data_IF_338577219053
#
_entry.id   IF_338577219053
#
_cell.length_a   1.000
_cell.length_b   1.000
_cell.length_c   1.000
_cell.angle_alpha   90.00
_cell.angle_beta   90.00
_cell.angle_gamma   90.00
#
_symmetry.space_group_name_H-M   'P 1'
#
loop_
_entity.id
_entity.type
_entity.pdbx_description
1 polymer ?
#
# COMPACT_ATOMS: atom_id res chain seq x y z
N UNK A 1 6.28 16.09 -2.05
CA UNK A 1 7.00 15.88 -1.03
C UNK A 1 8.50 14.70 -1.40
N UNK A 2 7.35 13.54 -2.47
CA UNK A 2 8.85 12.47 -2.74
C UNK A 2 10.00 13.23 -2.97
N UNK A 3 10.33 14.40 -4.04
CA UNK A 3 11.13 14.94 -4.03
C UNK A 3 11.93 15.48 -3.30
N UNK A 4 11.81 16.17 -2.24
CA UNK A 4 11.94 16.55 -0.73
C UNK A 4 13.15 16.05 -0.14
N UNK A 5 12.99 14.66 -0.44
CA UNK A 5 13.91 13.91 0.95
C UNK A 5 15.24 14.31 0.86
N UNK A 6 16.05 13.94 -0.17
CA UNK A 6 16.91 14.23 -0.72
C UNK A 6 17.90 15.85 0.02
N UNK A 7 17.15 16.67 -0.60
CA UNK A 7 17.55 17.88 -0.22
C UNK A 7 17.52 18.08 1.71
N UNK A 8 16.45 17.53 2.19
CA UNK A 8 15.71 18.02 3.70
C UNK A 8 16.81 17.17 4.37
N UNK A 9 17.41 15.50 3.57
CA UNK A 9 18.30 15.32 4.39
C UNK A 9 19.61 15.41 4.18
N UNK A 10 19.85 16.40 3.08
CA UNK A 10 21.39 16.74 2.51
C UNK A 10 21.67 18.75 3.87
N UNK A 11 20.28 19.19 3.63
CA UNK A 11 20.24 20.40 4.47
C UNK A 11 20.33 19.91 6.28
N UNK A 12 19.82 18.71 6.61
CA UNK A 12 20.11 18.65 8.27
C UNK A 12 20.77 17.38 8.60
N UNK A 13 21.25 17.30 7.83
CA UNK A 13 22.29 15.95 7.75
C UNK A 13 22.43 14.22 8.64
N UNK A 14 20.77 14.67 8.45
CA UNK A 14 19.86 13.03 8.68
C UNK A 14 19.44 12.52 8.12
N UNK A 15 19.14 11.10 7.87
CA UNK A 15 18.34 10.36 6.87
C UNK A 15 17.00 10.56 7.17
N UNK A 16 16.45 11.30 5.55
CA UNK A 16 14.97 11.06 6.05
C UNK A 16 14.22 9.90 4.75
N UNK A 17 13.74 9.73 5.31
CA UNK A 17 12.89 8.50 4.69
C UNK A 17 11.45 9.59 3.95
N UNK A 18 11.87 8.74 2.61
CA UNK A 18 10.58 9.08 1.57
C UNK A 18 9.68 7.68 1.36
N UNK A 19 8.42 8.42 1.60
CA UNK A 19 7.41 7.34 1.82
C UNK A 19 6.81 6.61 0.58
N UNK A 20 7.02 7.24 -0.74
CA UNK A 20 6.73 6.70 -2.11
C UNK A 20 7.94 5.27 -2.51
N UNK A 21 8.94 5.78 -2.07
CA UNK A 21 9.91 4.49 -2.74
C UNK A 21 10.13 4.29 -1.68
N UNK A 22 10.16 4.06 -0.48
CA UNK A 22 10.04 3.23 0.39
C UNK A 22 8.90 2.10 0.29
N UNK A 23 7.77 2.81 -0.19
CA UNK A 23 6.46 1.25 0.34
C UNK A 23 6.56 0.66 -1.18
N UNK A 24 7.33 1.30 -2.52
CA UNK A 24 7.62 0.58 -3.38
C UNK A 24 8.91 -0.45 -3.51
N UNK A 25 9.80 0.01 -2.50
CA UNK A 25 10.68 -1.33 -2.01
C UNK A 25 9.93 -2.40 -1.29
N UNK A 26 9.30 -2.06 -0.16
CA UNK A 26 8.43 -2.51 0.83
C UNK A 26 7.29 -3.81 -0.69
N UNK A 27 6.91 -3.28 -1.17
CA UNK A 27 6.05 -3.93 -2.21
C UNK A 27 6.67 -4.97 -2.85
N UNK A 28 8.14 -4.36 -3.75
CA UNK A 28 8.60 -5.15 -4.51
C UNK A 28 9.26 -6.43 -3.56
N UNK A 29 9.87 -5.98 -2.35
CA UNK A 29 10.05 -7.25 -1.30
C UNK A 29 9.53 -8.18 -0.70
N UNK A 30 8.03 -7.81 -0.47
CA UNK A 30 6.88 -8.70 -0.69
C UNK A 30 6.93 -9.57 -1.70
N UNK A 31 6.75 -9.09 -3.12
CA UNK A 31 6.53 -9.89 -4.26
C UNK A 31 7.61 -10.90 -4.98
N UNK A 32 8.42 -10.58 -4.49
CA UNK A 32 9.99 -11.67 -4.31
C UNK A 32 9.79 -12.58 -3.45
N UNK A 33 9.38 -12.41 -1.94
CA UNK A 33 9.15 -13.01 -1.32
C UNK A 33 8.13 -14.37 -1.44
N UNK A 34 6.91 -13.95 -2.34
CA UNK A 34 6.29 -14.59 -2.60
C UNK A 34 4.96 -14.45 -1.45
N UNK A 35 5.12 -13.76 -0.63
CA UNK A 35 4.35 -13.06 0.13
C UNK A 35 3.14 -12.30 -0.06
N UNK A 36 1.44 -12.60 0.35
CA UNK A 36 0.77 -12.02 0.27
C UNK A 36 -0.09 -11.34 1.64
N UNK A 37 -0.98 -10.27 1.02
CA UNK A 37 -1.99 -10.23 2.79
C UNK A 37 -2.59 -11.93 2.77
N UNK A 38 -2.81 -11.71 4.13
CA UNK A 38 -3.47 -12.70 4.66
C UNK A 38 -4.81 -12.61 4.48
N UNK A 39 -5.88 -13.63 3.98
CA UNK A 39 -7.38 -13.84 4.25
C UNK A 39 -8.09 -13.90 5.01
N UNK A 40 -7.40 -13.85 6.21
CA UNK A 40 -7.96 -14.36 7.14
C UNK A 40 -8.32 -13.37 8.46
N UNK A 41 -9.24 -13.49 9.21
CA UNK A 41 -9.44 -12.48 9.99
C UNK A 41 -9.73 -10.82 9.00
N UNK A 42 -9.33 -9.97 10.06
CA UNK A 42 -9.36 -8.32 9.42
C UNK A 42 -9.33 -8.20 7.81
N UNK A 43 -8.46 -8.80 7.40
CA UNK A 43 -8.14 -8.76 5.98
C UNK A 43 -8.71 -9.98 5.20
N UNK A 44 -9.82 -10.35 5.40
CA UNK A 44 -10.83 -11.23 4.82
C UNK A 44 -11.52 -11.03 3.67
N UNK A 45 -11.92 -11.62 2.88
CA UNK A 45 -13.07 -10.82 1.64
C UNK A 45 -14.09 -10.25 2.23
N UNK A 46 -14.47 -9.08 1.67
CA UNK A 46 -15.79 -8.06 2.30
C UNK A 46 -16.90 -9.10 2.24
N UNK A 47 -17.53 -9.29 3.33
CA UNK A 47 -19.08 -9.98 3.18
C UNK A 47 -20.22 -9.11 1.79
N UNK A 48 -20.75 -10.09 1.75
CA UNK A 48 -22.09 -10.08 0.65
C UNK A 48 -22.73 -9.62 0.69
N UNK A 49 -22.60 -8.37 -0.28
CA UNK A 49 -23.84 -7.25 0.06
C UNK A 49 -24.11 -6.18 -0.76
N UNK A 50 -25.29 -6.06 -1.30
CA UNK A 50 -25.92 -4.86 -2.12
C UNK A 50 -24.43 -3.80 -2.54
N UNK A 51 -24.23 -3.52 -3.29
CA UNK A 51 -23.18 -2.18 -3.42
C UNK A 51 -23.94 -1.20 -4.39
N UNK A 52 -23.87 0.10 -3.82
CA UNK A 52 -25.03 0.71 -4.97
C UNK A 52 -24.20 2.21 -5.43
N UNK A 53 -24.96 2.42 -6.43
CA UNK A 53 -24.54 3.59 -7.48
C UNK A 53 -23.14 3.73 -7.31
N UNK A 54 -21.84 4.59 -7.78
CA UNK A 54 -20.66 4.33 -8.61
C UNK A 54 -19.64 3.27 -7.76
N UNK A 55 -19.93 2.44 -6.74
CA UNK A 55 -19.43 1.67 -5.94
C UNK A 55 -20.25 0.14 -6.70
N UNK A 56 -20.71 -0.03 -7.85
CA UNK A 56 -21.80 -0.99 -8.02
C UNK A 56 -20.71 -1.90 -8.41
N UNK A 57 -19.72 -1.40 -9.26
CA UNK A 57 -18.98 -2.24 -10.28
C UNK A 57 -18.09 -2.63 -9.40
N UNK A 58 -17.30 -2.28 -8.09
CA UNK A 58 -16.77 -2.85 -6.99
C UNK A 58 -17.20 -3.79 -5.78
N UNK A 59 -18.21 -4.61 -6.35
CA UNK A 59 -19.35 -5.53 -5.48
C UNK A 59 -18.48 -6.79 -5.40
N UNK A 60 -17.81 -7.20 -4.02
CA UNK A 60 -17.14 -8.87 -4.46
C UNK A 60 -18.14 -9.35 -5.06
N UNK A 61 -16.84 -9.78 -6.05
CA UNK A 61 -17.49 -11.07 -7.13
C UNK A 61 -16.95 -12.51 -6.38
N UNK A 62 -18.20 -13.41 -5.78
CA UNK A 62 -18.10 -14.62 -4.96
C UNK A 62 -17.05 -15.65 -5.68
#
# INVERSE_FOLDING_TARGET
MADLAAALSADHGVPVIEGVASAVKLAESLAALGLRTAKTGPYAPPLPKAYAGFMAGLAPRG
#
